data_IF_639752069833
#
_entry.id   IF_639752069833
#
_cell.length_a   1.000
_cell.length_b   1.000
_cell.length_c   1.000
_cell.angle_alpha   90.00
_cell.angle_beta   90.00
_cell.angle_gamma   90.00
#
_symmetry.space_group_name_H-M   'P 1'
#
loop_
_entity.id
_entity.type
_entity.pdbx_description
1 polymer ?
#
# COMPACT_ATOMS: atom_id res chain seq x y z
N UNK A 1 15.86 0.22 -1.89
CA UNK A 1 14.42 -0.03 -2.08
C UNK A 1 13.83 0.89 -3.45
N UNK A 2 13.63 -0.02 -3.79
CA UNK A 2 13.05 0.61 -5.26
C UNK A 2 12.06 1.47 -4.97
N UNK A 3 11.70 1.84 -6.29
CA UNK A 3 10.48 3.24 -6.52
C UNK A 3 9.46 2.67 -6.07
N UNK A 4 9.00 1.36 -6.72
CA UNK A 4 7.80 0.70 -6.60
C UNK A 4 7.51 0.81 -5.05
N UNK A 5 8.65 -0.28 -4.44
CA UNK A 5 8.70 -0.55 -3.08
C UNK A 5 8.21 0.61 -2.32
N UNK A 6 8.86 1.72 -2.28
CA UNK A 6 8.40 3.19 -1.36
C UNK A 6 6.98 3.86 -1.64
N UNK A 7 6.43 3.10 -2.87
CA UNK A 7 5.10 3.42 -3.33
C UNK A 7 4.97 2.56 -2.38
N UNK A 8 4.67 1.48 -2.67
CA UNK A 8 3.93 0.33 -2.01
C UNK A 8 4.33 0.67 -0.63
N UNK A 9 5.15 1.17 -0.23
CA UNK A 9 4.90 1.32 1.64
C UNK A 9 3.94 2.29 2.11
N UNK A 10 3.81 3.68 1.18
CA UNK A 10 2.98 4.31 0.96
C UNK A 10 1.82 4.29 1.28
N UNK A 11 1.57 3.82 0.43
CA UNK A 11 0.31 2.81 -0.07
C UNK A 11 -0.09 2.14 1.17
N UNK A 12 0.53 1.67 1.81
CA UNK A 12 0.27 0.13 2.79
C UNK A 12 0.15 1.08 3.93
N UNK A 13 0.69 2.48 4.59
CA UNK A 13 0.23 3.14 5.55
C UNK A 13 -0.91 3.64 5.29
N UNK A 14 -1.14 4.39 4.07
CA UNK A 14 -2.02 5.47 3.88
C UNK A 14 -3.86 3.99 4.35
N UNK A 15 -3.49 2.98 3.50
CA UNK A 15 -4.13 1.55 3.81
C UNK A 15 -5.04 1.60 5.33
N UNK A 16 -4.11 1.55 5.96
CA UNK A 16 -4.08 1.05 7.35
C UNK A 16 -4.47 2.36 7.91
N UNK A 17 -4.12 3.30 8.26
CA UNK A 17 -4.88 4.52 8.21
C UNK A 17 -6.56 4.72 7.99
N UNK A 18 -6.75 4.34 6.95
CA UNK A 18 -8.07 4.51 6.10
C UNK A 18 -8.86 3.43 6.73
N UNK A 19 -8.43 2.03 6.94
CA UNK A 19 -8.97 0.98 7.40
C UNK A 19 -9.25 0.52 8.84
N UNK A 20 -8.06 1.21 9.46
CA UNK A 20 -8.42 1.64 11.09
C UNK A 20 -9.91 2.55 11.62
N UNK A 21 -9.61 3.61 10.77
CA UNK A 21 -10.20 4.53 11.15
C UNK A 21 -12.07 4.00 10.84
N UNK A 22 -12.31 3.05 9.51
CA UNK A 22 -13.16 2.56 9.19
C UNK A 22 -13.79 1.63 10.45
N UNK A 23 -12.69 1.06 10.84
CA UNK A 23 -13.41 -0.43 11.76
C UNK A 23 -13.92 0.51 13.45
N UNK A 24 -12.82 1.94 13.19
CA UNK A 24 -13.71 2.47 14.41
C UNK A 24 -15.18 3.14 14.64
N UNK A 25 -15.10 3.67 13.14
CA UNK A 25 -16.86 4.29 13.00
C UNK A 25 -17.74 3.07 12.62
N UNK A 26 -17.26 1.96 11.62
CA UNK A 26 -18.50 1.56 11.44
C UNK A 26 -18.62 -0.14 12.01
N UNK A 27 -19.68 -0.76 12.17
CA UNK A 27 -19.83 -1.76 12.63
C UNK A 27 -19.59 -2.68 11.72
N UNK A 28 -18.24 -3.44 11.36
CA UNK A 28 -17.29 -4.41 10.60
C UNK A 28 -18.06 -5.20 11.22
N UNK A 29 -18.29 -6.52 10.76
CA UNK A 29 -18.42 -8.16 10.65
C UNK A 29 -17.18 -9.01 11.52
N UNK A 30 -17.40 -9.50 12.76
CA UNK A 30 -15.89 -9.56 13.11
C UNK A 30 -14.58 -10.48 12.56
N UNK A 31 -15.09 -11.54 11.51
CA UNK A 31 -14.33 -12.10 10.82
C UNK A 31 -13.40 -10.96 9.78
N UNK A 32 -14.48 -10.01 9.51
CA UNK A 32 -13.29 -8.92 8.53
C UNK A 32 -12.59 -8.28 9.42
N UNK A 33 -12.82 -7.68 10.00
CA UNK A 33 -12.15 -6.93 11.16
C UNK A 33 -10.77 -7.80 11.93
N UNK A 34 -11.10 -9.00 12.08
CA UNK A 34 -9.68 -10.16 12.17
C UNK A 34 -9.18 -9.95 10.96
N UNK A 35 -9.42 -10.19 10.13
CA UNK A 35 -8.14 -10.30 8.42
C UNK A 35 -7.59 -8.53 8.90
N UNK A 36 -8.29 -7.98 8.81
CA UNK A 36 -7.70 -6.43 8.72
C UNK A 36 -6.63 -5.96 9.64
N UNK A 37 -6.84 -6.69 10.97
CA UNK A 37 -6.02 -6.75 11.97
C UNK A 37 -4.39 -7.14 11.55
N UNK A 38 -4.75 -8.75 11.09
CA UNK A 38 -3.42 -9.38 10.49
C UNK A 38 -2.59 -8.45 9.73
N UNK A 39 -3.49 -7.38 8.68
CA UNK A 39 -2.88 -6.80 8.03
C UNK A 39 -2.17 -5.47 8.17
N UNK A 40 -2.67 -5.10 9.54
CA UNK A 40 -1.73 -3.53 9.76
C UNK A 40 -0.57 -4.12 10.94
N UNK A 41 0.48 -4.11 10.27
CA UNK A 41 1.41 -4.73 10.54
C UNK A 41 2.41 -3.13 9.76
N UNK A 42 4.18 -3.31 10.02
CA UNK A 42 4.65 -2.66 9.35
C UNK A 42 4.84 -3.51 7.42
N UNK A 43 4.94 -2.37 6.61
CA UNK A 43 5.45 -2.99 5.41
C UNK A 43 6.06 -3.92 5.22
N UNK A 44 7.45 -4.51 5.72
CA UNK A 44 8.46 -5.15 5.55
C UNK A 44 7.73 -6.38 6.63
N UNK A 45 6.69 -6.20 7.54
CA UNK A 45 6.60 -7.43 8.29
C UNK A 45 5.14 -8.24 6.87
N UNK A 46 4.81 -7.82 6.03
CA UNK A 46 4.01 -8.44 4.94
C UNK A 46 4.89 -9.30 4.50
N UNK A 47 3.80 -10.85 4.19
CA UNK A 47 4.38 -11.73 3.38
C UNK A 47 4.87 -10.89 2.02
N UNK A 48 5.72 -11.89 1.31
CA UNK A 48 6.06 -11.62 -0.13
C UNK A 48 4.59 -11.07 -0.98
N UNK A 49 3.60 -12.25 -0.83
CA UNK A 49 2.72 -12.39 -2.12
C UNK A 49 1.37 -11.09 -1.73
N UNK A 50 2.04 -10.44 -0.22
CA UNK A 50 1.52 -8.98 -0.48
C UNK A 50 2.06 -8.09 -0.89
N UNK A 51 3.17 -7.75 -0.69
CA UNK A 51 3.60 -7.04 -0.81
C UNK A 51 4.36 -6.57 -2.81
N UNK A 52 3.50 -8.13 -3.07
CA UNK A 52 3.91 -8.01 -4.36
C UNK A 52 2.53 -7.58 -5.43
N UNK A 53 1.89 -7.77 -4.99
CA UNK A 53 0.57 -6.84 -5.02
C UNK A 53 0.13 -5.29 -4.72
N UNK A 54 1.20 -4.71 -3.84
CA UNK A 54 1.13 -3.59 -3.70
C UNK A 54 2.45 -2.75 -4.61
N UNK A 55 3.17 -3.43 -5.29
CA UNK A 55 4.46 -3.16 -6.11
C UNK A 55 3.60 -3.25 -7.59
N UNK A 56 2.92 -4.45 -8.05
CA UNK A 56 2.14 -4.66 -9.10
C UNK A 56 1.06 -2.84 -9.02
N UNK A 57 0.44 -2.53 -8.13
CA UNK A 57 -0.31 -1.33 -8.18
C UNK A 57 1.09 -0.14 -8.17
N UNK A 58 1.55 -0.32 -7.46
CA UNK A 58 2.73 1.04 -7.58
C UNK A 58 3.50 1.47 -8.88
N UNK A 59 3.56 -0.10 -9.44
CA UNK A 59 3.94 -0.20 -11.45
C UNK A 59 2.90 0.61 -11.99
N UNK A 60 1.67 0.18 -11.95
CA UNK A 60 0.46 1.04 -12.23
C UNK A 60 0.36 2.48 -12.36
N UNK A 61 0.60 2.44 -11.14
CA UNK A 61 0.67 4.28 -10.89
C UNK A 61 1.99 5.28 -11.48
N UNK A 62 3.09 4.15 -11.59
CA UNK A 62 4.46 4.91 -12.48
C UNK A 62 4.30 4.97 -13.83
N UNK A 63 3.05 3.88 -14.19
CA UNK A 63 2.49 3.90 -15.68
C UNK A 63 1.68 4.82 -16.40
N UNK A 64 0.99 5.02 -15.44
CA UNK A 64 -0.07 6.09 -15.62
C UNK A 64 0.27 7.69 -15.76
N UNK A 65 1.17 8.09 -14.78
CA UNK A 65 1.78 9.18 -14.63
C UNK A 65 3.00 9.33 -15.76
N UNK A 66 3.57 8.32 -16.51
CA UNK A 66 4.16 8.09 -17.62
C UNK A 66 3.36 8.77 -18.79
N UNK A 67 2.04 7.93 -18.80
CA UNK A 67 1.21 8.02 -19.77
C UNK A 67 0.94 9.58 -19.76
N UNK A 68 0.62 10.37 -19.09
CA UNK A 68 0.43 11.69 -18.46
C UNK A 68 1.66 12.55 -19.00
N UNK A 69 2.35 12.40 -19.69
CA UNK A 69 3.62 12.85 -20.21
C UNK A 69 4.32 13.39 -18.84
N UNK A 70 4.13 13.25 -17.33
CA UNK A 70 5.38 13.48 -16.62
C UNK A 70 5.86 12.69 -15.98
N UNK A 71 7.69 13.56 -16.41
CA UNK A 71 9.10 12.86 -16.35
C UNK A 71 8.95 12.50 -14.49
N UNK A 72 9.12 11.15 -13.95
CA UNK A 72 9.13 10.79 -12.95
C UNK A 72 10.88 10.35 -12.94
N UNK A 73 12.11 11.41 -11.75
CA UNK A 73 13.29 11.28 -11.50
C UNK A 73 13.57 10.73 -10.59
N UNK A 74 14.30 9.76 -10.09
CA UNK A 74 14.90 8.81 -8.75
C UNK A 74 16.12 9.40 -8.72
N UNK A 75 16.14 9.74 -7.53
CA UNK A 75 17.59 11.07 -7.17
C UNK A 75 18.31 10.29 -5.99
N UNK A 76 18.95 8.93 -6.17
CA UNK A 76 19.60 8.34 -5.02
C UNK A 76 20.29 9.62 -4.63
N UNK A 77 20.49 9.10 -3.01
CA UNK A 77 21.32 10.09 -2.21
C UNK A 77 21.97 9.52 -1.15
#
# INVERSE_FOLDING_TARGET
>A
MDAEDIIALVFHKAWINWSKTIARKKILNEKELEKWKKLWVSFDKLGEKQKEKYRKFAKEIINLLAENKYIITFIDK
#
